data_IF_472254761431
#
_entry.id   IF_472254761431
#
_cell.length_a   1.000
_cell.length_b   1.000
_cell.length_c   1.000
_cell.angle_alpha   90.00
_cell.angle_beta   90.00
_cell.angle_gamma   90.00
#
_symmetry.space_group_name_H-M   'P 1'
#
loop_
_entity.id
_entity.type
_entity.pdbx_description
1 polymer ?
#
# COMPACT_ATOMS: atom_id res chain seq x y z
N UNK A 1 14.02 3.62 -24.57
CA UNK A 1 13.34 4.91 -23.53
C UNK A 1 11.78 5.18 -23.82
N UNK A 2 11.22 5.12 -25.39
CA UNK A 2 9.56 5.38 -25.40
C UNK A 2 8.80 3.57 -24.73
N UNK A 3 9.40 2.61 -25.28
CA UNK A 3 8.59 1.27 -24.54
C UNK A 3 8.75 0.95 -23.18
N UNK A 4 9.63 1.55 -22.63
CA UNK A 4 9.71 0.85 -21.35
C UNK A 4 8.52 2.42 -20.35
N UNK A 5 8.75 3.52 -20.79
CA UNK A 5 7.68 4.06 -20.36
C UNK A 5 6.40 3.89 -20.48
N UNK A 6 6.06 3.43 -21.69
CA UNK A 6 4.98 2.89 -22.34
C UNK A 6 4.50 1.27 -21.27
N UNK A 7 5.50 1.33 -21.03
CA UNK A 7 4.78 -0.31 -19.91
C UNK A 7 4.63 0.08 -18.73
N UNK A 8 5.50 0.64 -18.08
CA UNK A 8 5.25 1.57 -16.82
C UNK A 8 3.85 2.35 -16.75
N UNK A 9 3.78 3.30 -17.64
CA UNK A 9 2.57 3.72 -17.83
C UNK A 9 1.12 2.96 -17.85
N UNK A 10 1.30 1.78 -18.53
CA UNK A 10 -0.03 0.91 -18.60
C UNK A 10 -0.12 -0.02 -17.09
N UNK A 11 1.08 -0.49 -16.66
CA UNK A 11 0.66 -0.94 -15.39
C UNK A 11 0.56 0.27 -14.27
N UNK A 12 0.13 1.41 -14.07
CA UNK A 12 -0.15 2.38 -13.34
C UNK A 12 -1.53 2.41 -13.95
N UNK A 13 -2.00 2.72 -14.82
CA UNK A 13 -3.36 2.40 -15.24
C UNK A 13 -3.77 1.66 -14.92
N UNK A 14 -3.71 0.18 -15.75
CA UNK A 14 -4.30 -1.05 -14.57
C UNK A 14 -4.14 -1.27 -13.34
N UNK A 15 -3.48 -1.20 -12.46
CA UNK A 15 -3.21 -0.88 -11.14
C UNK A 15 -4.08 0.47 -10.28
N UNK A 16 -4.43 1.52 -11.42
CA UNK A 16 -5.29 2.45 -10.77
C UNK A 16 -6.71 2.15 -10.74
N UNK A 17 -6.94 1.16 -12.06
CA UNK A 17 -8.38 0.55 -12.06
C UNK A 17 -9.29 0.18 -10.65
N UNK A 18 -10.29 0.79 -10.35
CA UNK A 18 -11.51 0.89 -9.15
C UNK A 18 -12.08 -0.24 -9.11
N UNK A 19 -12.22 -1.11 -9.98
CA UNK A 19 -12.50 -2.61 -9.80
C UNK A 19 -11.53 -3.62 -9.65
N UNK A 20 -10.39 -3.54 -9.46
CA UNK A 20 -9.39 -4.42 -8.96
C UNK A 20 -9.72 -4.84 -7.77
N UNK A 21 -10.08 -6.37 -7.89
CA UNK A 21 -10.48 -7.04 -6.33
C UNK A 21 -9.12 -6.93 -5.42
N UNK A 22 -8.81 -5.79 -4.86
CA UNK A 22 -7.97 -5.66 -3.65
C UNK A 22 -8.77 -5.37 -2.07
N UNK A 23 -10.14 -5.27 -2.44
CA UNK A 23 -11.01 -5.08 -0.85
C UNK A 23 -11.09 -3.62 -0.60
N UNK A 24 -10.32 -2.66 -1.28
CA UNK A 24 -10.19 -1.27 -0.54
C UNK A 24 -11.60 -0.61 -0.58
N UNK A 25 -12.13 -1.13 -1.87
CA UNK A 25 -13.44 -0.47 -1.37
C UNK A 25 -14.43 -0.24 -0.19
N UNK A 26 -14.35 -1.45 0.32
CA UNK A 26 -15.13 -1.79 1.64
C UNK A 26 -14.46 -1.32 3.15
N UNK A 27 -13.43 -0.75 2.41
CA UNK A 27 -12.28 0.53 3.72
C UNK A 27 -12.32 1.79 3.48
N UNK A 28 -12.71 2.02 5.09
CA UNK A 28 -12.83 4.04 5.21
C UNK A 28 -11.73 4.37 6.11
N UNK A 29 -10.40 3.59 6.28
CA UNK A 29 -9.27 4.19 7.00
C UNK A 29 -9.56 4.68 8.17
N UNK A 30 -10.86 4.40 8.84
CA UNK A 30 -11.20 5.56 10.14
C UNK A 30 -12.30 6.88 9.82
N UNK A 31 -12.21 6.80 8.48
CA UNK A 31 -13.04 8.18 7.77
C UNK A 31 -14.36 7.80 8.40
N UNK A 32 -14.96 6.70 7.99
CA UNK A 32 -16.59 6.88 8.95
C UNK A 32 -17.02 7.06 10.07
N UNK A 33 -15.41 6.31 11.29
CA UNK A 33 -15.26 6.83 12.67
C UNK A 33 -15.35 8.51 12.57
N UNK A 34 -14.64 9.02 12.07
CA UNK A 34 -14.31 10.75 12.09
C UNK A 34 -15.14 11.81 11.75
N UNK A 35 -16.45 11.32 10.75
CA UNK A 35 -17.85 11.84 10.24
C UNK A 35 -18.74 11.42 11.82
N UNK A 36 -18.90 10.40 12.41
CA UNK A 36 -19.81 10.03 13.71
C UNK A 36 -19.35 11.01 14.86
N UNK A 37 -18.13 10.94 14.76
CA UNK A 37 -17.73 11.37 16.04
C UNK A 37 -17.76 12.89 15.75
N UNK A 38 -18.35 13.72 14.90
CA UNK A 38 -18.89 15.13 15.12
C UNK A 38 -17.69 15.88 14.40
N UNK A 39 -16.37 15.42 14.17
CA UNK A 39 -15.43 16.01 13.31
C UNK A 39 -15.93 16.81 11.79
N UNK A 40 -16.57 16.20 11.23
CA UNK A 40 -17.45 16.82 10.11
C UNK A 40 -18.82 17.30 9.69
N UNK A 41 -19.39 18.96 9.75
CA UNK A 41 -20.62 19.19 9.35
C UNK A 41 -21.29 18.49 8.05
N UNK A 42 -22.32 18.72 7.96
CA UNK A 42 -23.50 18.46 6.73
C UNK A 42 -23.06 19.68 5.55
N UNK A 43 -22.41 20.86 6.29
CA UNK A 43 -22.43 22.21 5.81
C UNK A 43 -20.46 21.93 5.54
N UNK A 44 -19.80 21.61 5.72
CA UNK A 44 -18.31 21.42 5.61
C UNK A 44 -17.67 20.11 5.14
N UNK A 45 -18.93 19.12 4.55
CA UNK A 45 -18.51 17.78 3.86
C UNK A 45 -16.91 18.06 3.27
N UNK A 46 -16.86 19.05 2.66
CA UNK A 46 -15.57 18.85 1.51
C UNK A 46 -14.60 19.33 2.30
N UNK A 47 -14.57 20.35 3.21
CA UNK A 47 -14.04 20.90 4.07
C UNK A 47 -12.79 20.02 4.56
N UNK A 48 -13.52 19.24 5.87
CA UNK A 48 -13.46 17.80 6.88
C UNK A 48 -13.04 16.54 5.97
N UNK A 49 -13.78 16.62 4.90
CA UNK A 49 -12.98 15.13 4.41
C UNK A 49 -11.19 15.59 3.77
N UNK A 50 -11.10 17.06 2.67
CA UNK A 50 -9.48 17.11 2.38
C UNK A 50 -8.94 17.47 3.85
N UNK A 51 -9.25 17.82 4.85
CA UNK A 51 -8.92 17.82 6.53
C UNK A 51 -8.11 16.93 6.85
N UNK A 52 -9.17 15.22 6.31
CA UNK A 52 -8.62 14.13 6.58
C UNK A 52 -7.81 13.32 5.76
N UNK A 53 -8.08 13.53 4.52
CA UNK A 53 -7.56 12.92 3.37
C UNK A 53 -6.01 13.66 3.91
N UNK A 54 -5.78 14.89 4.02
CA UNK A 54 -4.14 15.33 4.11
C UNK A 54 -3.48 14.76 5.45
N UNK A 55 -4.08 14.60 6.42
CA UNK A 55 -3.41 14.05 7.53
C UNK A 55 -3.49 12.65 7.49
N UNK A 56 -4.23 12.23 7.34
CA UNK A 56 -4.18 10.39 7.04
C UNK A 56 -3.43 10.07 5.91
N UNK A 57 -2.92 10.54 4.66
CA UNK A 57 -1.98 10.64 3.77
C UNK A 57 -1.13 11.37 4.23
N UNK A 58 -0.54 12.07 5.00
CA UNK A 58 0.74 12.40 5.72
C UNK A 58 1.36 11.47 6.50
N UNK A 59 0.31 10.92 7.32
CA UNK A 59 0.74 9.46 8.61
C UNK A 59 1.16 8.30 7.74
N UNK A 60 0.46 8.10 6.63
CA UNK A 60 0.45 6.82 5.84
C UNK A 60 1.81 6.82 5.10
N UNK A 61 1.73 7.91 4.58
CA UNK A 61 3.12 7.80 4.03
C UNK A 61 4.27 7.48 4.55
N UNK A 62 4.14 8.37 6.04
CA UNK A 62 5.50 8.48 6.83
C UNK A 62 5.59 6.91 7.67
N UNK A 63 4.29 6.16 7.50
CA UNK A 63 4.27 4.52 8.53
C UNK A 63 4.65 3.78 7.19
N UNK A 64 3.96 4.05 5.92
CA UNK A 64 4.15 2.89 4.84
C UNK A 64 5.00 2.76 4.24
N UNK A 65 5.89 4.22 3.30
CA UNK A 65 6.50 4.69 2.43
C UNK A 65 8.03 3.73 2.54
N UNK A 66 8.63 3.70 3.53
CA UNK A 66 9.49 2.99 3.66
C UNK A 66 9.53 1.64 4.02
N UNK A 67 8.31 0.87 4.13
CA UNK A 67 8.07 -0.46 4.22
C UNK A 67 8.00 -1.25 2.88
N UNK A 68 7.37 -0.38 2.08
CA UNK A 68 7.13 -0.55 0.42
C UNK A 68 8.75 -0.14 -0.11
N UNK A 69 9.10 0.29 0.32
CA UNK A 69 10.35 1.03 -0.59
C UNK A 69 11.35 -0.40 -0.20
N UNK A 70 11.70 -0.74 0.92
CA UNK A 70 12.95 -1.99 1.47
C UNK A 70 12.29 -3.26 0.93
N UNK A 71 11.03 -3.33 0.79
CA UNK A 71 10.21 -4.85 0.42
C UNK A 71 10.47 -5.09 -1.32
N UNK A 72 10.03 -3.50 -1.71
CA UNK A 72 10.40 -3.92 -2.87
C UNK A 72 11.86 -3.95 -3.51
N UNK A 73 12.94 -3.41 -3.00
CA UNK A 73 13.90 -3.96 -2.97
C UNK A 73 14.97 -5.12 -3.19
N UNK A 74 13.90 -5.64 -2.08
CA UNK A 74 14.17 -7.16 -1.65
C UNK A 74 14.03 -7.99 -3.07
N UNK A 75 12.99 -7.63 -3.51
CA UNK A 75 12.04 -8.21 -4.34
C UNK A 75 12.67 -8.00 -5.68
N UNK A 76 12.98 -6.76 -5.92
CA UNK A 76 13.97 -6.70 -7.05
C UNK A 76 15.83 -7.14 -7.08
N UNK A 77 16.24 -7.26 -5.91
CA UNK A 77 17.18 -8.21 -5.96
C UNK A 77 16.95 -9.32 -5.78
N UNK A 78 15.77 -10.27 -5.62
CA UNK A 78 15.83 -11.44 -5.79
C UNK A 78 15.24 -11.50 -7.58
N UNK A 79 14.61 -11.14 -8.06
CA UNK A 79 14.60 -10.90 -9.50
C UNK A 79 15.34 -10.86 -10.59
N UNK A 80 16.26 -9.74 -10.38
CA UNK A 80 17.13 -9.45 -11.46
C UNK A 80 18.35 -10.76 -10.92
N UNK A 81 18.35 -11.84 -10.14
CA UNK A 81 19.04 -12.70 -10.22
C UNK A 81 20.62 -12.98 -9.29
N UNK A 82 20.52 -11.60 -8.65
CA UNK A 82 21.68 -11.58 -7.80
C UNK A 82 22.08 -12.91 -7.18
N UNK A 83 23.12 -14.11 -7.43
CA UNK A 83 23.56 -15.49 -7.75
C UNK A 83 23.67 -15.66 -6.20
N UNK A 84 23.60 -14.62 -4.95
CA UNK A 84 23.98 -14.65 -3.89
C UNK A 84 22.41 -14.79 -3.05
N UNK A 85 21.24 -14.72 -3.53
CA UNK A 85 20.11 -14.42 -3.13
C UNK A 85 19.35 -15.44 -3.32
N UNK A 86 18.59 -16.58 -2.18
CA UNK A 86 18.45 -17.97 -2.21
C UNK A 86 16.75 -17.09 -1.81
N UNK A 87 15.59 -17.71 -2.77
CA UNK A 87 14.05 -17.60 -2.11
C UNK A 87 14.00 -17.89 -0.59
N UNK A 88 14.51 -18.51 0.40
CA UNK A 88 14.29 -18.73 1.77
C UNK A 88 14.78 -17.29 2.35
N UNK A 89 15.87 -16.94 1.87
CA UNK A 89 16.59 -15.91 2.78
C UNK A 89 15.47 -14.54 2.35
N UNK A 90 15.23 -14.17 1.21
CA UNK A 90 14.31 -13.17 0.63
C UNK A 90 13.16 -13.30 1.40
N UNK A 91 12.77 -14.49 1.32
CA UNK A 91 11.26 -14.63 2.06
C UNK A 91 11.69 -14.70 3.84
N UNK A 92 12.32 -14.82 4.40
CA UNK A 92 12.94 -14.43 5.93
C UNK A 92 13.21 -13.21 5.89
N UNK A 93 13.73 -12.12 4.92
CA UNK A 93 13.81 -10.59 5.06
C UNK A 93 12.51 -9.69 4.65
N UNK A 94 11.66 -10.31 4.13
CA UNK A 94 10.03 -9.78 3.70
C UNK A 94 9.40 -10.27 5.26
N UNK A 95 9.51 -11.11 5.75
CA UNK A 95 9.04 -11.85 7.13
C UNK A 95 9.41 -11.02 8.39
N UNK A 96 10.55 -9.86 8.23
CA UNK A 96 11.37 -9.11 9.12
C UNK A 96 10.63 -7.80 9.20
N UNK A 97 10.22 -7.57 7.84
CA UNK A 97 9.78 -5.97 7.75
C UNK A 97 8.38 -6.48 7.85
N UNK A 98 7.67 -7.31 7.36
CA UNK A 98 6.12 -7.68 7.66
C UNK A 98 6.14 -7.89 9.29
N UNK A 99 6.70 -8.06 10.10
CA UNK A 99 6.69 -8.50 11.57
C UNK A 99 7.09 -6.87 11.98
N UNK A 100 7.66 -6.33 11.36
CA UNK A 100 8.28 -4.63 12.39
C UNK A 100 6.82 -4.47 11.80
N UNK A 101 6.28 -4.18 10.75
CA UNK A 101 4.87 -3.66 10.36
C UNK A 101 4.04 -3.84 11.11
N UNK A 102 3.57 -4.83 11.62
CA UNK A 102 2.56 -5.73 12.41
C UNK A 102 2.61 -4.88 13.80
N UNK A 103 3.94 -4.60 14.36
CA UNK A 103 4.60 -3.71 15.41
C UNK A 103 4.10 -2.63 15.61
N UNK A 104 4.19 -1.80 14.65
CA UNK A 104 4.11 -0.66 14.12
C UNK A 104 2.27 -0.13 13.90
N UNK A 105 1.65 -1.12 13.21
CA UNK A 105 0.34 -0.84 13.91
C UNK A 105 -0.45 -0.94 14.72
N UNK A 106 -0.55 0.16 15.28
CA UNK A 106 -1.18 0.26 16.80
C UNK A 106 -2.65 -0.33 16.60
N UNK A 107 -3.55 -0.70 16.15
CA UNK A 107 -4.77 -0.95 16.03
C UNK A 107 -5.29 -2.29 15.09
N UNK A 108 -6.02 -2.93 15.95
CA UNK A 108 -6.55 -4.28 14.94
C UNK A 108 -7.17 -4.32 14.18
N UNK A 109 -7.90 -3.13 14.14
CA UNK A 109 -9.08 -2.84 12.83
C UNK A 109 -7.82 -2.31 11.38
N UNK A 110 -7.15 -1.20 11.93
CA UNK A 110 -6.09 -1.25 10.86
C UNK A 110 -5.03 -2.32 10.06
N UNK A 111 -4.71 -3.36 11.55
CA UNK A 111 -4.14 -4.84 11.10
C UNK A 111 -5.01 -5.44 9.95
N UNK A 112 -5.96 -6.04 10.59
CA UNK A 112 -6.96 -6.67 10.46
C UNK A 112 -7.53 -6.06 8.27
N UNK A 113 -7.66 -5.11 8.19
CA UNK A 113 -7.96 -4.46 7.38
C UNK A 113 -6.35 -4.08 6.08
N UNK A 114 -5.14 -4.37 6.33
CA UNK A 114 -4.01 -4.29 6.20
C UNK A 114 -3.88 -5.95 5.57
N UNK A 115 -3.89 -6.82 6.42
CA UNK A 115 -3.60 -7.91 6.37
C UNK A 115 -4.71 -8.70 4.94
N UNK A 116 -6.11 -8.13 5.30
CA UNK A 116 -7.19 -8.49 4.04
C UNK A 116 -6.32 -7.88 2.86
N UNK A 117 -6.46 -6.54 2.94
CA UNK A 117 -6.43 -6.11 1.14
C UNK A 117 -4.62 -6.97 0.94
N UNK A 118 -3.78 -7.22 1.62
CA UNK A 118 -1.98 -7.72 1.14
C UNK A 118 -2.76 -8.69 0.92
N UNK A 119 -3.74 -9.87 1.30
CA UNK A 119 -3.54 -11.08 1.05
C UNK A 119 -4.42 -10.73 -0.40
N UNK A 120 -5.26 -10.32 -0.66
CA UNK A 120 -5.96 -10.16 -1.66
C UNK A 120 -5.50 -9.91 -3.23
N UNK A 121 -4.39 -9.02 -2.62
CA UNK A 121 -3.13 -8.61 -3.65
C UNK A 121 -2.49 -9.76 -3.83
N UNK A 122 -1.91 -10.57 -3.04
CA UNK A 122 -0.95 -11.72 -3.62
C UNK A 122 -1.79 -12.59 -4.65
N UNK A 123 -3.25 -12.94 -4.27
CA UNK A 123 -4.26 -13.46 -5.14
C UNK A 123 -4.57 -12.70 -6.07
N UNK A 124 -4.60 -11.70 -6.26
CA UNK A 124 -4.51 -10.99 -7.51
C UNK A 124 -3.31 -11.22 -8.61
N UNK A 125 -2.35 -10.99 -8.18
CA UNK A 125 -1.32 -11.60 -8.62
C UNK A 125 -1.02 -13.03 -9.51
N UNK A 126 -1.84 -14.01 -8.59
CA UNK A 126 -1.96 -15.49 -8.89
C UNK A 126 -2.70 -15.89 -9.66
N UNK A 127 -4.01 -15.00 -9.58
CA UNK A 127 -4.86 -15.15 -10.60
C UNK A 127 -5.34 -14.11 -12.19
N UNK A 128 -4.69 -13.35 -11.67
CA UNK A 128 -4.33 -12.08 -13.11
C UNK A 128 -3.40 -11.62 -13.72
N UNK A 129 -2.52 -11.49 -13.18
CA UNK A 129 -1.19 -11.08 -13.67
C UNK A 129 -0.46 -11.99 -14.10
N UNK A 130 -0.38 -13.32 -13.32
CA UNK A 130 -0.07 -14.42 -14.15
C UNK A 130 0.24 -15.22 -15.62
N UNK A 131 1.51 -15.20 -16.19
CA UNK A 131 0.97 -15.66 -18.02
C UNK A 131 -0.37 -16.63 -18.01
N UNK A 132 -1.30 -16.47 -19.00
CA UNK A 132 -2.38 -17.18 -19.15
C UNK A 132 -1.87 -18.54 -20.00
N UNK A 133 -2.06 -19.83 -19.56
CA UNK A 133 -1.66 -20.89 -20.10
C UNK A 133 -2.07 -20.75 -21.06
N UNK A 134 -0.94 -21.24 -22.23
CA UNK A 134 -1.08 -21.10 -23.93
C UNK A 134 -0.36 -20.07 -24.40
N UNK A 135 -0.42 -18.83 -23.76
CA UNK A 135 0.15 -17.53 -24.30
C UNK A 135 1.48 -18.02 -24.47
N UNK A 136 2.80 -18.39 -25.09
CA UNK A 136 4.12 -19.01 -25.67
C UNK A 136 4.50 -17.68 -24.54
N UNK A 137 5.57 -18.01 -23.31
CA UNK A 137 6.00 -16.76 -22.96
C UNK A 137 7.63 -16.72 -24.16
N UNK A 138 7.37 -15.04 -24.69
CA UNK A 138 8.88 -15.03 -25.29
C UNK A 138 9.63 -15.68 -24.52
N UNK A 139 10.54 -16.59 -25.79
CA UNK A 139 11.62 -17.67 -25.55
C UNK A 139 12.86 -16.61 -25.13
N UNK A 140 12.56 -15.20 -24.62
CA UNK A 140 13.49 -13.99 -24.43
C UNK A 140 13.32 -13.31 -23.36
N UNK A 141 12.45 -13.93 -22.51
CA UNK A 141 12.21 -13.88 -21.16
C UNK A 141 13.51 -14.41 -20.04
N UNK A 142 14.22 -14.08 -20.03
CA UNK A 142 15.46 -14.32 -19.62
C UNK A 142 15.16 -14.38 -17.51
N UNK A 143 14.38 -13.98 -17.43
CA UNK A 143 14.02 -13.88 -16.19
C UNK A 143 14.07 -14.95 -15.52
N UNK A 144 15.19 -15.49 -15.14
CA UNK A 144 15.86 -16.75 -14.19
C UNK A 144 14.77 -17.53 -12.96
N UNK A 145 14.36 -16.51 -12.81
CA UNK A 145 13.86 -16.79 -11.15
C UNK A 145 11.84 -16.67 -11.20
N UNK A 146 11.06 -17.95 -10.96
CA UNK A 146 10.38 -18.20 -10.88
C UNK A 146 9.25 -17.60 -10.01
N UNK A 147 8.79 -16.36 -10.50
CA UNK A 147 8.04 -15.56 -9.52
C UNK A 147 6.99 -16.17 -9.25
N UNK A 148 6.28 -16.43 -9.62
CA UNK A 148 4.65 -17.46 -9.44
C UNK A 148 5.29 -18.78 -7.92
N UNK A 149 6.52 -19.30 -8.10
CA UNK A 149 6.73 -20.32 -6.90
C UNK A 149 7.13 -18.86 -5.30
N UNK A 150 7.57 -18.17 -6.00
CA UNK A 150 7.76 -17.05 -4.87
C UNK A 150 6.26 -16.29 -3.62
N UNK A 151 5.38 -16.05 -5.06
CA UNK A 151 4.47 -15.84 -4.29
C UNK A 151 3.42 -16.76 -4.01
N UNK A 152 3.47 -18.09 -4.55
CA UNK A 152 2.48 -19.12 -3.66
C UNK A 152 3.39 -19.44 -2.29
N UNK A 153 4.51 -19.24 -2.12
CA UNK A 153 5.38 -19.96 -1.06
C UNK A 153 5.09 -18.81 0.05
N UNK A 154 5.39 -17.18 -0.58
CA UNK A 154 4.51 -16.04 0.43
C UNK A 154 3.72 -16.23 0.86
N UNK A 155 2.39 -16.68 0.23
CA UNK A 155 0.91 -17.41 0.54
C UNK A 155 0.68 -18.19 1.76
N UNK A 156 1.75 -19.51 1.40
CA UNK A 156 1.94 -20.51 2.15
C UNK A 156 2.20 -20.09 3.75
N UNK A 157 3.35 -19.40 3.94
CA UNK A 157 3.40 -19.08 4.96
C UNK A 157 2.99 -18.03 5.59
N UNK A 158 1.76 -17.15 4.90
CA UNK A 158 0.86 -16.18 5.66
C UNK A 158 -0.33 -17.48 6.31
N UNK A 159 -0.44 -18.39 5.45
CA UNK A 159 -1.58 -19.43 6.16
C UNK A 159 -1.69 -20.05 7.06
N UNK A 160 0.20 -20.54 7.27
CA UNK A 160 0.83 -21.15 8.53
C UNK A 160 1.33 -20.05 9.27
N UNK A 161 0.52 -18.54 9.45
CA UNK A 161 1.11 -17.75 10.33
C UNK A 161 2.86 -17.51 10.63
N UNK A 162 3.14 -17.66 9.50
CA UNK A 162 4.87 -17.53 9.85
C UNK A 162 4.64 -15.53 9.22
N UNK A 163 4.28 -15.49 8.44
CA UNK A 163 4.29 -13.70 8.02
C UNK A 163 2.49 -13.26 8.19
N UNK A 164 2.34 -12.20 8.56
CA UNK A 164 1.29 -11.31 8.56
C UNK A 164 0.22 -10.95 7.12
N UNK A 165 1.08 -10.46 5.85
CA UNK A 165 0.39 -10.45 4.94
C UNK A 165 0.29 -9.33 4.78
N UNK A 166 0.74 -8.27 5.11
CA UNK A 166 0.53 -6.48 5.32
C UNK A 166 0.38 -5.84 4.16
N UNK A 167 -0.23 -4.89 3.70
CA UNK A 167 -0.72 -4.09 2.30
C UNK A 167 0.36 -4.28 1.23
N UNK A 168 1.49 -2.86 2.58
CA UNK A 168 2.59 -2.09 2.47
C UNK A 168 3.49 -3.32 1.38
N UNK A 169 3.82 -4.57 2.39
CA UNK A 169 4.71 -5.37 1.73
C UNK A 169 4.15 -6.22 0.89
N UNK A 170 2.92 -6.82 0.60
CA UNK A 170 2.21 -7.65 -0.46
C UNK A 170 2.38 -6.36 -1.43
N UNK A 171 2.00 -5.22 -1.80
CA UNK A 171 1.65 -3.69 -2.56
C UNK A 171 3.27 -4.25 -3.15
N UNK A 172 4.21 -4.24 -2.25
CA UNK A 172 5.98 -3.83 -2.47
C UNK A 172 5.91 -5.11 -3.92
N UNK A 173 5.77 -6.22 -3.21
CA UNK A 173 5.66 -7.70 -3.96
C UNK A 173 5.18 -7.45 -5.04
N UNK A 174 3.90 -7.07 -5.61
CA UNK A 174 3.53 -7.14 -6.51
C UNK A 174 3.74 -6.08 -7.45
N UNK A 175 3.88 -5.07 -7.22
CA UNK A 175 4.65 -3.98 -8.06
C UNK A 175 6.22 -4.08 -8.78
N UNK A 176 6.90 -4.64 -7.91
CA UNK A 176 8.22 -5.42 -7.81
C UNK A 176 8.01 -6.57 -8.97
N UNK A 177 7.14 -7.52 -8.71
CA UNK A 177 6.82 -8.63 -9.81
C UNK A 177 6.32 -8.39 -11.20
N UNK A 178 5.62 -7.06 -11.28
CA UNK A 178 5.57 -6.59 -12.49
C UNK A 178 6.05 -5.39 -12.84
N UNK A 179 7.53 -5.14 -12.13
CA UNK A 179 8.10 -4.53 -12.87
C UNK A 179 8.19 -2.99 -12.94
N UNK A 180 7.08 -2.40 -11.77
CA UNK A 180 7.37 -1.17 -11.86
C UNK A 180 8.43 -0.50 -10.84
N UNK A 181 8.51 0.65 -11.26
CA UNK A 181 10.18 1.36 -10.36
C UNK A 181 9.27 1.36 -8.93
N UNK A 182 10.72 1.41 -8.09
CA UNK A 182 9.93 1.62 -6.14
C UNK A 182 9.33 2.87 -5.69
N UNK A 183 9.70 4.05 -6.82
CA UNK A 183 8.99 5.47 -6.68
C UNK A 183 7.64 5.52 -7.19
N UNK A 184 7.49 5.32 -8.26
CA UNK A 184 6.30 4.75 -9.21
C UNK A 184 5.18 3.85 -8.06
N UNK A 185 5.91 2.89 -7.48
CA UNK A 185 5.32 2.19 -6.60
C UNK A 185 4.58 2.62 -5.25
N UNK A 186 5.33 3.49 -4.73
CA UNK A 186 5.22 4.31 -3.43
C UNK A 186 3.80 5.81 -3.97
N UNK A 187 4.25 5.94 -4.89
CA UNK A 187 3.10 7.41 -5.56
C UNK A 187 2.02 6.46 -5.44
N UNK A 188 2.26 5.28 -6.73
CA UNK A 188 0.90 4.98 -6.48
C UNK A 188 -0.07 4.53 -5.66
N UNK A 189 0.39 3.81 -4.73
CA UNK A 189 0.14 3.52 -3.26
C UNK A 189 -0.94 4.52 -2.32
N UNK A 190 0.06 5.52 -2.31
CA UNK A 190 0.00 7.33 -2.05
C UNK A 190 -1.59 7.79 -2.30
N UNK A 191 -1.38 7.33 -4.18
CA UNK A 191 -2.56 7.80 -4.83
C UNK A 191 -4.25 6.93 -4.44
N UNK A 192 -3.55 5.61 -4.33
CA UNK A 192 -4.77 4.86 -4.15
C UNK A 192 -5.17 4.57 -2.83
N UNK A 193 -4.48 5.01 -1.90
CA UNK A 193 -5.12 5.36 -0.43
C UNK A 193 -6.33 6.66 -0.63
N UNK A 194 -5.73 8.14 -0.84
CA UNK A 194 -6.42 8.87 -0.85
C UNK A 194 -7.57 8.74 -2.37
N UNK A 195 -7.35 8.19 -2.97
CA UNK A 195 -8.94 7.57 -4.08
C UNK A 195 -9.67 6.81 -3.01
N UNK A 196 -9.16 5.68 -2.19
CA UNK A 196 -10.32 5.09 -1.31
C UNK A 196 -10.83 5.96 -0.61
N UNK A 197 -10.19 6.85 0.50
CA UNK A 197 -10.49 7.76 1.07
C UNK A 197 -12.01 8.95 0.40
N UNK A 198 -11.39 9.02 -0.70
CA UNK A 198 -12.78 10.00 -1.55
C UNK A 198 -13.80 9.26 -2.17
N UNK A 199 -13.84 8.18 -2.14
CA UNK A 199 -14.59 6.94 -2.71
C UNK A 199 -15.42 6.72 -0.94
N UNK A 200 -14.99 6.66 0.30
CA UNK A 200 -15.65 6.42 0.77
C UNK A 200 -16.45 7.68 1.54
N UNK A 201 -15.75 8.76 1.21
CA UNK A 201 -16.36 10.02 1.45
C UNK A 201 -17.85 10.00 0.41
N UNK A 202 -17.57 9.96 -0.25
CA UNK A 202 -18.91 9.90 -1.44
C UNK A 202 -20.02 9.52 -0.81
N UNK A 203 -19.59 7.81 -0.47
CA UNK A 203 -20.49 6.58 0.27
C UNK A 203 -20.96 7.37 1.17
N UNK A 204 -20.51 7.85 2.14
CA UNK A 204 -20.53 8.55 3.35
C UNK A 204 -21.82 10.08 3.25
N UNK A 205 -22.18 9.92 1.79
CA UNK A 205 -23.14 11.31 1.61
C UNK A 205 -22.14 12.35 2.05
N UNK A 206 -20.70 12.74 2.13
CA UNK A 206 -20.17 13.75 2.74
C UNK A 206 -19.86 14.77 1.55
N UNK A 207 -19.43 14.28 0.18
CA UNK A 207 -19.17 14.94 -0.79
C UNK A 207 -19.86 14.14 -2.24
N UNK A 208 -19.87 14.84 -3.31
CA UNK A 208 -20.72 14.44 -4.63
C UNK A 208 -19.52 13.38 -5.49
N UNK A 209 -20.02 12.66 -6.37
CA UNK A 209 -18.76 12.09 -7.03
C UNK A 209 -18.20 13.14 -7.91
N UNK A 210 -18.65 14.10 -8.61
CA UNK A 210 -17.96 15.41 -9.12
C UNK A 210 -17.02 16.22 -8.49
N UNK A 211 -17.47 16.57 -7.24
CA UNK A 211 -16.28 16.92 -6.33
C UNK A 211 -15.24 15.73 -5.79
N UNK A 212 -15.80 14.41 -5.64
CA UNK A 212 -14.38 13.60 -5.54
C UNK A 212 -13.34 13.72 -6.57
N UNK A 213 -14.18 14.09 -8.18
CA UNK A 213 -12.99 14.09 -9.04
C UNK A 213 -12.24 15.55 -8.86
N UNK A 214 -12.82 16.81 -9.05
CA UNK A 214 -12.51 17.99 -8.55
C UNK A 214 -11.54 17.64 -7.53
N UNK A 215 -11.55 17.32 -6.18
CA UNK A 215 -10.94 16.90 -5.06
C UNK A 215 -9.25 16.34 -5.43
N UNK A 216 -9.51 15.11 -6.29
CA UNK A 216 -8.86 14.32 -7.07
C UNK A 216 -7.69 14.56 -7.77
N UNK A 217 -8.19 15.64 -8.27
CA UNK A 217 -7.06 16.63 -9.91
C UNK A 217 -6.35 17.68 -9.32
N UNK A 218 -7.24 18.54 -8.54
CA UNK A 218 -6.72 19.52 -8.11
C UNK A 218 -6.45 19.48 -6.64
N UNK A 219 -6.64 18.84 -5.99
CA UNK A 219 -5.82 19.05 -4.33
C UNK A 219 -4.62 17.99 -3.59
N UNK A 220 -5.66 16.50 -4.27
CA UNK A 220 -4.83 15.53 -4.09
C UNK A 220 -3.53 15.33 -4.57
N UNK A 221 -3.86 15.48 -5.95
CA UNK A 221 -2.09 15.01 -6.60
C UNK A 221 -1.20 16.29 -6.21
N UNK A 222 -1.32 17.57 -6.02
CA UNK A 222 -0.08 18.15 -5.25
C UNK A 222 0.59 17.46 -4.13
N UNK A 223 -1.01 17.25 -3.16
CA UNK A 223 -0.86 16.09 -1.89
C UNK A 223 0.54 15.12 -2.06
N UNK A 224 -0.15 13.62 -2.93
CA UNK A 224 0.31 12.90 -3.07
C UNK A 224 1.96 12.75 -3.36
N UNK A 225 2.10 14.19 -4.14
CA UNK A 225 4.53 14.52 -4.97
C UNK A 225 4.41 14.91 -3.95
N UNK A 226 3.98 15.93 -2.70
CA UNK A 226 4.72 16.81 -1.83
C UNK A 226 4.75 15.30 -0.79
N UNK A 227 3.97 14.18 -1.01
CA UNK A 227 4.80 13.21 0.62
C UNK A 227 5.37 12.43 0.52
N UNK A 228 5.34 12.17 -0.99
CA UNK A 228 6.34 11.07 -1.92
C UNK A 228 7.63 11.94 -1.77
N UNK A 229 7.94 13.16 -2.65
CA UNK A 229 8.93 13.58 -1.92
C UNK A 229 9.57 13.87 -0.65
N UNK A 230 8.73 14.47 0.51
CA UNK A 230 9.03 14.05 1.85
C UNK A 230 9.88 13.08 2.31
N UNK A 231 9.00 11.81 2.17
CA UNK A 231 9.36 10.24 2.60
C UNK A 231 10.25 9.40 1.36
N UNK A 232 11.17 10.34 0.85
CA UNK A 232 11.88 9.90 -0.40
C UNK A 232 13.22 9.29 0.58
N UNK A 233 13.88 9.52 1.92
CA UNK A 233 14.74 9.08 2.34
C UNK A 233 14.18 8.22 3.67
N UNK A 234 12.91 7.69 3.25
CA UNK A 234 12.31 6.79 4.71
C UNK A 234 12.71 5.42 4.16
N UNK A 235 13.11 4.56 5.06
CA UNK A 235 13.53 3.25 4.89
C UNK A 235 13.20 2.64 6.87
N UNK A 236 13.52 1.15 6.56
CA UNK A 236 12.88 0.57 8.28
C UNK A 236 13.92 0.52 8.81
N UNK A 237 15.08 0.87 8.35
CA UNK A 237 16.27 0.39 9.54
C UNK A 237 17.04 -1.10 9.29
N UNK A 238 16.37 -2.07 8.84
CA UNK A 238 16.74 -3.10 8.70
C UNK A 238 17.53 -3.59 7.82
N UNK A 239 17.88 -2.45 7.11
CA UNK A 239 18.78 -3.25 6.05
C UNK A 239 20.18 -3.17 6.37
N UNK A 240 21.07 -3.84 5.50
CA UNK A 240 22.34 -3.86 6.10
C UNK A 240 23.50 -2.67 5.61
N UNK A 241 23.08 -2.05 5.09
CA UNK A 241 23.81 -0.88 4.60
C UNK A 241 23.63 0.20 5.28
N UNK A 242 22.62 -0.03 6.14
CA UNK A 242 21.95 1.33 6.63
C UNK A 242 21.76 1.42 8.73
N UNK A 243 22.93 0.79 9.22
CA UNK A 243 23.13 0.69 10.35
C UNK A 243 24.10 2.03 11.43
N UNK A 244 24.21 2.81 10.36
CA UNK A 244 24.87 3.70 10.86
C UNK A 244 23.58 5.59 10.71
N UNK A 245 22.16 4.74 9.83
CA UNK A 245 21.40 5.99 10.22
C UNK A 245 20.49 5.98 10.49
N UNK A 246 20.54 4.58 11.85
CA UNK A 246 19.38 4.48 12.65
C UNK A 246 19.58 5.20 13.93
N UNK A 247 20.67 6.46 13.96
CA UNK A 247 20.69 7.60 15.02
C UNK A 247 19.23 8.89 14.75
N UNK A 248 19.26 8.99 13.25
CA UNK A 248 18.33 9.99 12.54
C UNK A 248 16.38 9.53 12.80
N UNK A 249 15.87 9.55 13.93
CA UNK A 249 14.77 9.77 14.43
C UNK A 249 13.57 9.84 12.94
N UNK A 250 13.93 11.10 12.35
CA UNK A 250 13.42 11.19 10.91
C UNK A 250 13.35 10.61 9.95
N UNK A 251 14.25 9.70 10.10
CA UNK A 251 14.16 9.00 8.99
C UNK A 251 13.74 7.42 8.78
N UNK A 252 13.44 6.94 9.91
CA UNK A 252 12.59 5.61 10.59
C UNK A 252 11.01 5.87 10.27
N UNK A 253 10.57 4.83 10.04
CA UNK A 253 8.73 4.91 9.52
C UNK A 253 8.22 5.03 11.00
N UNK A 254 7.26 5.97 11.03
CA UNK A 254 6.10 6.52 12.10
C UNK A 254 4.79 6.30 11.87
N UNK A 255 4.24 6.42 12.94
CA UNK A 255 2.78 7.41 12.68
C UNK A 255 2.96 8.57 13.37
N UNK A 256 1.96 9.87 12.63
CA UNK A 256 2.00 11.13 12.72
C UNK A 256 0.82 11.67 13.30
N UNK A 257 0.01 11.12 13.41
CA UNK A 257 -1.34 11.28 13.52
C UNK A 257 -2.31 10.40 14.86
N UNK A 258 -2.26 10.99 16.16
CA UNK A 258 -2.70 10.19 17.29
C UNK A 258 -3.98 9.87 16.96
N UNK A 259 -4.80 10.80 16.53
CA UNK A 259 -6.01 11.14 16.33
C UNK A 259 -6.65 10.23 15.23
N UNK A 260 -5.92 10.25 14.17
CA UNK A 260 -6.55 8.95 13.09
C UNK A 260 -6.21 7.88 13.31
N UNK A 261 -5.03 7.16 14.70
CA UNK A 261 -5.29 6.23 15.04
C UNK A 261 -6.13 5.80 16.34
N UNK A 262 -6.96 6.78 16.98
CA UNK A 262 -8.02 6.45 17.79
C UNK A 262 -9.32 6.22 16.91
N UNK A 263 -9.20 7.21 16.14
CA UNK A 263 -10.67 6.96 15.16
C UNK A 263 -10.71 5.40 14.45
N UNK A 264 -9.65 5.72 13.94
CA UNK A 264 -9.61 4.00 13.39
C UNK A 264 -10.29 2.44 14.29
N UNK A 265 -9.37 2.87 15.53
CA UNK A 265 -9.33 1.85 16.21
C UNK A 265 -10.85 1.73 17.05
N UNK A 266 -11.67 3.17 17.08
CA UNK A 266 -12.82 2.88 17.16
C UNK A 266 -14.29 2.92 16.25
N UNK A 267 -13.78 2.55 14.88
CA UNK A 267 -14.50 1.99 14.08
C UNK A 267 -15.21 0.53 14.34
N UNK A 268 -14.93 -0.10 15.19
CA UNK A 268 -15.46 -1.19 15.59
C UNK A 268 -16.41 -0.85 16.64
N UNK A 269 -16.49 0.09 17.44
CA UNK A 269 -17.38 0.58 18.21
C UNK A 269 -18.61 0.73 17.65
N UNK A 270 -18.82 0.66 16.79
CA UNK A 270 -19.87 1.70 15.66
C UNK A 270 -21.26 0.67 15.73
N UNK A 271 -21.78 1.20 16.39
CA UNK A 271 -23.19 0.10 16.44
C UNK A 271 -23.82 0.01 14.69
N UNK A 272 -23.99 1.31 13.42
CA UNK A 272 -24.16 1.10 12.63
C UNK A 272 -22.67 1.44 11.88
N UNK A 273 -22.58 0.64 10.98
CA UNK A 273 -21.67 0.63 10.08
C UNK A 273 -21.41 0.36 8.68
N UNK A 274 -20.82 0.89 7.52
CA UNK A 274 -21.50 0.88 6.19
C UNK A 274 -19.72 0.18 5.39
N UNK A 275 -18.58 0.66 6.33
CA UNK A 275 -17.22 0.20 5.88
C UNK A 275 -16.97 -1.11 6.94
N UNK A 276 -16.12 -1.97 6.18
CA UNK A 276 -15.32 -2.80 7.53
C UNK A 276 -13.68 -1.75 8.06
N UNK A 277 -14.24 -0.82 7.82
CA UNK A 277 -12.75 0.31 7.36
C UNK A 277 -11.45 0.11 7.35
#
# INVERSE_FOLDING_TARGET
MDREVRIVSYILILLADSNLPTGSFVASSGLESYFKHGFGSPSSGIEATLEFVQNSLESYARSASGFVRDAHEVVVRFVDGERAVRLEDTLAKLGELDSLYEAMTLNHVARRASTAQGIALLTLYTKGFTNPYGLANDANSNSVVNMDNFVVEMKLRIRHGKLNGHLPICWAVLTATLGLPAERSIWLHLFLHARALLSASVRLNAIGPYASQQLLLHSVRPLVDEQVKRCAHLHTGLGEEMKDTADDGDALPASTWPLGEILAARHDLQHSRIFNS
#
